data_IF_026223467659
#
_entry.id   IF_026223467659
#
_cell.length_a   1.000
_cell.length_b   1.000
_cell.length_c   1.000
_cell.angle_alpha   90.00
_cell.angle_beta   90.00
_cell.angle_gamma   90.00
#
_symmetry.space_group_name_H-M   'P 1'
#
loop_
_entity.id
_entity.type
_entity.pdbx_description
1 polymer ?
#
# COMPACT_ATOMS: atom_id res chain seq x y z
N UNK A 1 -3.37 -21.68 -20.04
CA UNK A 1 -4.64 -21.48 -20.15
C UNK A 1 -4.14 -20.67 -18.51
N UNK A 2 -4.61 -19.33 -18.81
CA UNK A 2 -4.59 -18.10 -17.64
C UNK A 2 -6.12 -18.39 -17.28
N UNK A 3 -6.16 -18.50 -16.23
CA UNK A 3 -7.44 -18.26 -15.48
C UNK A 3 -7.72 -16.75 -15.42
N UNK A 4 -9.34 -16.27 -15.81
CA UNK A 4 -9.25 -14.97 -15.54
C UNK A 4 -9.22 -14.64 -14.12
N UNK A 5 -8.41 -12.98 -13.57
CA UNK A 5 -8.64 -12.67 -13.01
C UNK A 5 -10.01 -12.03 -12.34
N UNK A 6 -10.10 -12.56 -10.81
CA UNK A 6 -11.74 -12.11 -10.24
C UNK A 6 -11.63 -11.03 -10.23
N UNK A 7 -12.85 -10.76 -11.03
CA UNK A 7 -13.80 -9.46 -11.39
C UNK A 7 -13.85 -8.75 -9.58
N UNK A 8 -13.62 -7.10 -9.37
CA UNK A 8 -14.12 -7.43 -8.16
C UNK A 8 -15.80 -6.86 -7.58
N UNK A 9 -16.15 -8.06 -6.88
CA UNK A 9 -17.27 -7.90 -6.30
C UNK A 9 -18.04 -9.56 -7.03
N UNK A 10 -17.70 -10.67 -7.93
CA UNK A 10 -18.12 -11.55 -8.39
C UNK A 10 -17.87 -12.95 -8.04
N UNK A 11 -17.24 -12.84 -6.36
CA UNK A 11 -17.09 -13.69 -5.58
C UNK A 11 -18.69 -14.27 -5.21
N UNK A 12 -19.07 -15.71 -5.24
CA UNK A 12 -19.60 -15.85 -4.89
C UNK A 12 -19.93 -16.45 -3.43
N UNK A 13 -20.32 -15.75 -2.89
CA UNK A 13 -20.50 -15.69 -1.17
C UNK A 13 -22.07 -16.24 -0.54
N UNK A 14 -22.57 -17.34 -0.56
CA UNK A 14 -23.55 -17.64 -0.46
C UNK A 14 -24.43 -17.73 0.86
N UNK A 15 -23.30 -17.46 2.03
CA UNK A 15 -23.18 -17.16 3.13
C UNK A 15 -23.26 -16.13 3.86
N UNK A 16 -23.20 -14.89 3.21
CA UNK A 16 -22.82 -13.73 3.58
C UNK A 16 -24.26 -12.94 3.35
N UNK A 17 -25.07 -12.35 4.56
CA UNK A 17 -26.28 -11.74 3.81
C UNK A 17 -25.84 -10.17 4.12
N UNK A 18 -26.26 -9.49 3.70
CA UNK A 18 -26.05 -7.84 3.82
C UNK A 18 -27.04 -7.67 4.96
N UNK A 19 -26.41 -7.38 6.08
CA UNK A 19 -26.95 -6.85 7.44
C UNK A 19 -26.23 -5.56 7.72
N UNK A 20 -27.01 -4.46 8.11
CA UNK A 20 -25.97 -3.36 8.75
C UNK A 20 -25.24 -3.53 9.63
N UNK A 21 -23.92 -2.84 9.96
CA UNK A 21 -23.12 -3.02 11.10
C UNK A 21 -23.24 -3.25 12.08
N UNK A 22 -23.65 -4.50 12.80
CA UNK A 22 -23.95 -4.40 14.09
C UNK A 22 -22.38 -3.86 15.02
N UNK A 23 -22.67 -3.39 16.15
CA UNK A 23 -21.90 -3.13 17.37
C UNK A 23 -19.81 -4.44 17.50
N UNK A 24 -19.39 -3.85 17.65
CA UNK A 24 -18.02 -4.68 17.57
C UNK A 24 -18.26 -5.88 18.40
N UNK A 25 -18.61 -6.81 17.74
CA UNK A 25 -18.22 -7.99 18.35
C UNK A 25 -16.60 -8.54 18.51
N UNK A 26 -15.92 -8.95 19.74
CA UNK A 26 -14.39 -8.81 19.90
C UNK A 26 -14.16 -9.72 18.34
N UNK A 27 -13.44 -9.27 18.07
CA UNK A 27 -12.49 -9.93 16.92
C UNK A 27 -11.84 -10.75 16.89
N UNK A 28 -12.45 -11.78 18.60
CA UNK A 28 -11.92 -13.25 18.09
C UNK A 28 -12.69 -14.65 17.82
N UNK A 29 -14.45 -14.14 17.80
CA UNK A 29 -15.35 -14.98 18.19
C UNK A 29 -15.86 -14.88 16.25
N UNK A 30 -15.56 -14.49 15.06
CA UNK A 30 -15.90 -14.62 14.17
C UNK A 30 -14.76 -14.13 13.00
N UNK A 31 -15.31 -14.56 11.84
CA UNK A 31 -14.16 -13.70 10.24
C UNK A 31 -15.07 -12.56 9.76
N UNK A 32 -14.18 -11.55 9.15
CA UNK A 32 -14.72 -10.60 8.77
C UNK A 32 -14.75 -10.89 7.48
N UNK A 33 -15.45 -10.00 6.80
CA UNK A 33 -15.42 -10.20 5.08
C UNK A 33 -16.32 -9.01 4.84
N UNK A 34 -14.88 -8.53 3.75
CA UNK A 34 -15.09 -6.91 3.24
C UNK A 34 -15.10 -7.05 1.69
N UNK A 35 -15.95 -6.60 1.30
CA UNK A 35 -16.83 -6.35 -0.33
C UNK A 35 -15.57 -5.64 -0.71
N UNK A 36 -15.17 -5.87 -2.12
CA UNK A 36 -14.64 -4.95 -2.94
C UNK A 36 -15.15 -3.66 -3.02
N UNK A 37 -16.71 -3.30 -2.80
CA UNK A 37 -17.50 -2.38 -3.07
C UNK A 37 -17.61 -1.91 -2.10
N UNK A 38 -16.98 -1.91 -0.74
CA UNK A 38 -17.23 -1.60 0.45
C UNK A 38 -15.80 -1.09 0.94
N UNK A 39 -14.91 -0.67 0.55
CA UNK A 39 -13.88 0.21 0.79
C UNK A 39 -14.08 1.62 1.66
N UNK A 40 -13.62 1.57 2.45
CA UNK A 40 -13.69 3.03 3.36
C UNK A 40 -12.18 4.03 2.68
N UNK A 41 -13.54 5.07 1.92
CA UNK A 41 -12.30 6.33 1.54
C UNK A 41 -11.84 6.84 2.53
N UNK A 42 -12.49 7.59 3.82
CA UNK A 42 -12.13 7.94 4.62
C UNK A 42 -10.48 7.94 5.06
N UNK A 43 -9.79 8.01 4.46
CA UNK A 43 -8.34 7.90 4.58
C UNK A 43 -7.77 9.20 4.07
N UNK A 44 -6.12 9.29 4.84
CA UNK A 44 -5.25 10.51 4.10
C UNK A 44 -5.44 10.52 2.39
N UNK A 45 -5.83 11.40 1.76
CA UNK A 45 -5.76 11.24 0.08
C UNK A 45 -4.30 12.74 0.36
N UNK A 46 -3.32 12.02 -1.10
CA UNK A 46 -2.44 12.71 -1.69
C UNK A 46 -2.83 13.04 -3.16
N UNK A 47 -2.35 14.25 -3.85
CA UNK A 47 -2.54 14.76 -5.13
C UNK A 47 -2.25 13.65 -5.72
N UNK A 48 -3.51 12.85 -6.52
CA UNK A 48 -2.87 11.80 -7.74
C UNK A 48 -2.77 10.54 -6.79
N UNK A 49 -3.17 10.39 -5.97
CA UNK A 49 -3.26 9.40 -5.02
C UNK A 49 -4.19 9.24 -4.15
N UNK A 50 -5.19 7.88 -4.34
CA UNK A 50 -6.65 7.69 -3.62
C UNK A 50 -6.40 6.38 -2.92
N UNK A 51 -6.79 6.26 -1.87
CA UNK A 51 -5.98 5.09 -0.43
C UNK A 51 -7.60 5.04 -0.03
N UNK A 52 -7.53 3.62 0.30
CA UNK A 52 -8.97 2.88 0.56
C UNK A 52 -8.72 2.06 1.63
N UNK A 53 -9.44 1.66 2.80
CA UNK A 53 -9.15 0.62 3.48
C UNK A 53 -10.23 -0.31 3.59
N UNK A 54 -9.33 -1.65 3.42
CA UNK A 54 -10.81 -2.61 3.24
C UNK A 54 -10.58 -3.72 4.77
N UNK A 55 -9.16 -3.74 5.34
CA UNK A 55 -8.76 -4.26 6.71
C UNK A 55 -8.39 -3.19 7.96
N UNK A 56 -9.27 -2.86 8.57
CA UNK A 56 -8.43 -1.78 9.65
C UNK A 56 -9.03 -1.86 10.90
N UNK A 57 -8.67 -1.19 11.96
CA UNK A 57 -9.27 -0.98 13.05
C UNK A 57 -10.49 -0.49 12.76
N UNK A 58 -10.77 0.47 11.98
CA UNK A 58 -12.23 0.64 11.78
C UNK A 58 -13.15 -0.49 11.39
N UNK A 59 -12.80 -0.91 10.11
CA UNK A 59 -14.00 -1.78 8.76
C UNK A 59 -13.85 -3.13 9.74
N UNK A 60 -12.71 -3.92 10.43
CA UNK A 60 -12.85 -4.83 10.73
C UNK A 60 -12.51 -5.59 12.51
N UNK A 61 -11.81 -4.06 13.37
CA UNK A 61 -11.17 -4.05 14.47
C UNK A 61 -10.29 -4.86 14.67
N UNK A 62 -9.23 -4.46 13.43
CA UNK A 62 -7.45 -5.28 13.47
C UNK A 62 -6.94 -4.04 14.37
N UNK A 63 -5.87 -4.54 14.87
CA UNK A 63 -5.00 -3.83 15.48
C UNK A 63 -3.56 -3.81 15.46
N UNK A 64 -3.16 -4.90 14.66
CA UNK A 64 -2.05 -5.12 14.06
C UNK A 64 -1.74 -5.48 12.79
N UNK A 65 -2.68 -5.23 11.65
CA UNK A 65 -2.67 -5.04 10.26
C UNK A 65 -3.96 -4.04 9.74
N UNK A 66 -3.30 -2.76 8.94
CA UNK A 66 -3.95 -2.47 7.84
C UNK A 66 -3.38 -2.97 7.00
N UNK A 67 -5.04 -3.20 6.31
CA UNK A 67 -4.30 -3.50 4.05
C UNK A 67 -5.86 -2.77 3.77
N UNK A 68 -5.35 -2.40 2.28
CA UNK A 68 -5.75 -1.32 1.68
C UNK A 68 -5.84 -1.17 0.03
N UNK A 69 -6.26 -0.44 -0.68
CA UNK A 69 -5.62 -0.23 -2.53
C UNK A 69 -5.28 0.96 -2.08
N UNK A 70 -4.48 1.40 -2.75
CA UNK A 70 -4.29 2.91 -3.26
C UNK A 70 -4.24 2.27 -5.04
N UNK A 71 -4.82 4.01 -5.49
CA UNK A 71 -4.75 3.90 -6.98
C UNK A 71 -4.85 5.30 -7.00
N UNK A 72 -3.43 4.91 -7.98
CA UNK A 72 -2.00 5.72 -8.40
C UNK A 72 -2.52 6.60 -9.84
N UNK A 73 -2.83 7.59 -10.07
CA UNK A 73 -3.37 8.57 -10.87
C UNK A 73 -2.07 8.28 -11.83
N UNK A 74 -2.47 8.56 -13.49
CA UNK A 74 -1.50 8.50 -14.60
C UNK A 74 -0.15 10.12 -13.68
N UNK A 75 0.83 9.81 -14.62
CA UNK A 75 2.15 10.23 -14.85
C UNK A 75 2.21 11.08 -13.38
N UNK A 76 2.02 10.25 -12.16
CA UNK A 76 1.82 10.57 -10.98
C UNK A 76 3.13 10.24 -10.01
N UNK A 77 3.67 11.62 -9.00
CA UNK A 77 4.69 10.84 -8.36
C UNK A 77 4.58 11.51 -7.00
N UNK A 78 5.01 11.02 -6.05
CA UNK A 78 5.11 11.31 -4.44
C UNK A 78 5.94 12.39 -4.61
N UNK A 79 6.08 12.87 -3.13
CA UNK A 79 7.65 13.20 -2.38
C UNK A 79 8.15 12.01 -1.98
N UNK A 80 9.17 12.68 -2.33
CA UNK A 80 10.84 11.52 -1.01
C UNK A 80 10.07 11.41 0.41
N UNK A 81 9.42 10.42 0.70
CA UNK A 81 9.24 10.00 2.34
C UNK A 81 9.76 8.79 2.85
N UNK A 82 9.30 8.57 3.93
CA UNK A 82 9.16 7.15 4.65
C UNK A 82 8.18 6.61 5.52
N UNK A 83 7.64 5.67 5.85
CA UNK A 83 6.88 5.11 6.72
C UNK A 83 7.26 5.33 8.43
N UNK A 84 8.32 5.93 9.14
CA UNK A 84 8.66 5.86 10.35
C UNK A 84 9.47 4.05 10.57
N UNK A 85 8.37 3.92 11.63
CA UNK A 85 8.24 2.48 12.12
C UNK A 85 7.44 1.67 11.63
N UNK A 86 6.91 2.04 10.44
CA UNK A 86 6.15 1.05 9.62
C UNK A 86 6.60 -0.09 8.84
N UNK A 87 6.56 -0.76 9.08
CA UNK A 87 6.79 -1.77 7.61
C UNK A 87 5.32 -2.35 6.89
N UNK A 88 5.60 -1.99 5.54
CA UNK A 88 4.51 -1.83 4.30
C UNK A 88 4.94 -2.72 3.33
N UNK A 89 3.63 -3.70 2.87
CA UNK A 89 3.94 -4.85 2.09
C UNK A 89 3.45 -4.22 1.03
N UNK A 90 3.66 -4.22 -0.81
CA UNK A 90 2.69 -3.61 -1.99
C UNK A 90 3.02 -4.96 -2.92
N UNK A 91 1.40 -5.12 -3.19
CA UNK A 91 1.47 -6.14 -4.42
C UNK A 91 0.74 -5.33 -5.95
N UNK A 92 0.92 -5.51 -6.39
CA UNK A 92 0.45 -4.94 -7.88
C UNK A 92 -0.53 -5.20 -8.14
N UNK A 93 -2.18 -4.74 -8.66
CA UNK A 93 -2.68 -5.41 -9.22
C UNK A 93 -3.03 -4.98 -10.69
N UNK A 94 -2.74 -3.74 -10.89
CA UNK A 94 -2.59 -3.47 -12.27
C UNK A 94 -1.85 -2.16 -12.44
N UNK A 95 -1.42 -1.90 -13.75
CA UNK A 95 -0.38 -0.63 -14.22
C UNK A 95 0.94 -1.04 -13.94
N UNK A 96 1.65 -0.07 -13.98
CA UNK A 96 3.20 -0.49 -14.36
C UNK A 96 3.80 0.87 -13.14
N UNK A 97 3.59 1.11 -11.96
CA UNK A 97 4.18 1.33 -10.75
C UNK A 97 5.43 1.69 -10.67
N UNK A 98 6.39 2.48 -10.28
CA UNK A 98 7.85 2.31 -10.19
C UNK A 98 8.16 3.05 -8.41
N UNK A 99 8.89 1.89 -7.85
CA UNK A 99 9.42 2.28 -6.59
C UNK A 99 11.05 2.75 -6.50
N UNK A 100 11.43 3.98 -6.23
CA UNK A 100 12.67 4.87 -6.57
C UNK A 100 12.98 4.82 -5.01
N UNK A 101 14.23 4.53 -4.70
CA UNK A 101 15.41 4.67 -3.48
C UNK A 101 16.79 4.81 -3.85
N UNK A 102 17.40 5.73 -2.70
CA UNK A 102 18.83 5.10 -2.87
C UNK A 102 19.28 4.25 -2.33
N UNK A 103 19.83 3.28 -3.08
CA UNK A 103 20.42 2.19 -2.49
C UNK A 103 21.97 2.44 -2.49
N UNK A 104 22.48 2.81 -0.92
CA UNK A 104 23.65 2.72 -0.49
C UNK A 104 24.75 1.05 0.15
N UNK A 105 24.27 0.22 -0.88
CA UNK A 105 25.00 -0.86 -0.13
C UNK A 105 26.49 -1.36 -1.24
N UNK A 106 26.75 -0.39 -2.21
CA UNK A 106 27.75 -0.69 -2.77
C UNK A 106 29.03 0.58 -2.34
N UNK A 107 29.83 1.04 -2.80
CA UNK A 107 30.78 2.00 -2.77
C UNK A 107 30.43 3.69 -2.72
N UNK A 108 29.65 3.65 -3.87
CA UNK A 108 28.54 4.72 -4.07
C UNK A 108 27.06 4.37 -4.20
N UNK A 109 26.89 5.68 -3.58
CA UNK A 109 24.76 5.50 -3.47
C UNK A 109 24.26 5.69 -4.63
N UNK A 110 23.59 4.55 -5.16
CA UNK A 110 23.09 4.51 -6.51
C UNK A 110 21.57 4.58 -6.58
N UNK A 111 20.99 5.76 -7.13
CA UNK A 111 19.28 5.93 -7.26
C UNK A 111 18.62 4.65 -8.02
N UNK A 112 18.42 4.08 -7.17
CA UNK A 112 17.60 2.50 -8.12
C UNK A 112 15.80 2.41 -8.22
N UNK A 113 15.36 1.86 -9.36
CA UNK A 113 14.12 2.01 -9.77
C UNK A 113 13.64 0.67 -9.94
N UNK A 114 12.94 0.41 -8.97
CA UNK A 114 12.12 -1.16 -9.09
C UNK A 114 10.69 -0.79 -9.54
N UNK A 115 11.23 -1.34 -11.14
CA UNK A 115 9.63 -1.16 -12.30
C UNK A 115 8.86 -2.98 -12.06
N UNK A 116 7.66 -2.35 -11.79
CA UNK A 116 6.69 -3.23 -11.43
C UNK A 116 5.82 -3.93 -12.36
N UNK A 117 5.60 -4.93 -12.51
CA UNK A 117 4.05 -5.11 -13.15
C UNK A 117 3.00 -6.16 -12.49
N UNK A 118 2.23 -6.03 -12.88
CA UNK A 118 0.28 -6.37 -12.37
C UNK A 118 1.04 -8.07 -11.43
N UNK A 119 1.16 -8.52 -10.69
CA UNK A 119 1.54 -9.69 -9.36
C UNK A 119 2.98 -9.90 -8.77
N UNK A 120 3.50 -8.73 -9.12
CA UNK A 120 4.96 -7.96 -7.84
C UNK A 120 4.80 -8.16 -6.79
N UNK A 121 5.35 -8.26 -6.35
CA UNK A 121 5.15 -8.07 -4.70
C UNK A 121 6.64 -6.90 -4.33
N UNK A 122 6.44 -5.29 -3.67
CA UNK A 122 7.20 -4.99 -2.85
C UNK A 122 7.40 -4.61 -1.27
N UNK A 123 8.11 -4.25 -0.85
CA UNK A 123 8.71 -4.29 0.63
C UNK A 123 9.41 -3.49 0.84
N UNK A 124 8.64 -2.38 1.53
CA UNK A 124 9.63 -1.27 2.00
C UNK A 124 9.85 -1.40 3.36
N UNK A 125 10.85 -1.47 3.69
CA UNK A 125 11.37 -1.56 5.63
C UNK A 125 11.04 -0.33 6.38
N UNK A 126 11.12 -0.14 7.34
CA UNK A 126 10.93 1.05 8.14
C UNK A 126 11.91 2.03 7.92
N UNK A 127 11.46 3.06 8.33
CA UNK A 127 12.81 4.38 7.81
C UNK A 127 13.29 4.42 6.63
N UNK A 128 13.13 3.61 5.43
CA UNK A 128 13.89 3.63 4.25
C UNK A 128 13.21 4.40 3.40
N UNK A 129 13.44 5.94 2.83
CA UNK A 129 12.86 6.65 1.79
C UNK A 129 13.22 5.99 0.69
N UNK A 130 11.84 6.74 0.17
CA UNK A 130 11.43 5.94 -1.49
C UNK A 130 10.43 7.26 -1.77
N UNK A 131 10.21 7.09 -2.59
CA UNK A 131 8.94 7.53 -4.00
C UNK A 131 8.31 6.71 -4.62
N UNK A 132 7.10 6.45 -4.71
CA UNK A 132 6.38 6.11 -5.63
C UNK A 132 5.79 6.78 -7.06
N UNK A 133 5.92 5.92 -7.98
CA UNK A 133 5.71 6.95 -9.46
C UNK A 133 4.78 5.82 -10.11
N UNK A 134 3.65 6.57 -11.01
CA UNK A 134 3.02 5.99 -11.87
C UNK A 134 3.22 6.73 -13.40
N UNK A 135 4.08 6.70 -14.03
CA UNK A 135 5.45 7.42 -14.88
C UNK A 135 4.00 6.83 -15.84
N UNK A 136 2.99 5.97 -16.71
CA UNK A 136 2.02 5.59 -17.38
C UNK A 136 0.98 7.12 -17.58
N UNK A 137 1.47 8.08 -18.84
CA UNK A 137 0.35 9.02 -18.96
C UNK A 137 -0.48 8.82 -19.24
N UNK A 138 -1.06 7.67 -19.20
CA UNK A 138 -2.54 7.58 -19.58
C UNK A 138 -3.54 6.55 -19.04
N UNK A 139 -2.82 5.57 -18.04
CA UNK A 139 -3.79 4.70 -17.26
C UNK A 139 -3.14 4.97 -15.54
N UNK A 140 -3.97 4.28 -15.04
CA UNK A 140 -4.25 4.37 -13.75
C UNK A 140 -3.42 3.01 -13.01
N UNK A 141 -2.29 3.13 -12.14
CA UNK A 141 -1.93 2.20 -11.22
C UNK A 141 -2.55 1.76 -9.89
N UNK A 142 -3.14 0.46 -9.91
CA UNK A 142 -3.76 -0.05 -8.59
C UNK A 142 -2.62 -0.86 -8.22
N UNK A 143 -2.41 -0.75 -6.70
CA UNK A 143 -1.47 -1.57 -5.47
C UNK A 143 -2.57 -1.81 -4.55
N UNK A 144 -2.20 -3.12 -3.67
CA UNK A 144 -2.68 -3.19 -2.53
C UNK A 144 -1.49 -3.52 -1.14
N UNK A 145 -1.84 -2.46 -0.20
CA UNK A 145 -0.80 -1.88 0.58
C UNK A 145 -1.44 -2.71 1.68
N UNK A 146 -0.35 -3.27 2.71
CA UNK A 146 -0.31 -3.98 3.77
C UNK A 146 0.50 -3.26 4.32
N UNK A 147 0.08 -2.52 5.82
CA UNK A 147 1.23 -2.28 6.84
C UNK A 147 0.71 -2.57 8.06
N UNK A 148 1.91 -2.25 8.96
CA UNK A 148 1.98 -2.57 10.35
C UNK A 148 1.26 -1.52 11.19
N UNK A 149 1.51 -0.12 10.67
CA UNK A 149 0.51 0.26 11.92
C UNK A 149 -1.07 0.83 11.20
N UNK A 150 -1.87 1.02 12.30
CA UNK A 150 -3.63 1.50 11.92
C UNK A 150 -3.35 2.56 11.10
N UNK A 151 -2.86 3.75 11.79
CA UNK A 151 -2.67 5.17 11.24
C UNK A 151 -1.54 5.12 9.92
N UNK A 152 -1.58 6.17 9.13
CA UNK A 152 -0.91 6.37 8.31
C UNK A 152 0.03 7.19 8.37
N UNK A 153 1.68 6.54 8.42
CA UNK A 153 2.78 7.30 9.30
C UNK A 153 3.51 8.25 7.53
N UNK A 154 3.78 9.06 7.47
CA UNK A 154 4.36 9.62 6.20
C UNK A 154 5.53 10.84 6.88
N UNK A 155 6.29 10.49 6.69
CA UNK A 155 7.42 11.80 6.77
C UNK A 155 7.97 11.85 5.77
N UNK A 156 7.88 13.52 5.19
CA UNK A 156 8.14 14.09 3.74
C UNK A 156 9.98 14.15 3.98
N UNK A 157 10.83 13.98 2.95
CA UNK A 157 11.84 14.18 3.47
C UNK A 157 12.47 14.78 2.27
N UNK A 158 13.98 16.00 2.33
CA UNK A 158 13.68 16.67 1.13
C UNK A 158 14.49 16.19 0.24
N UNK A 159 14.87 15.11 0.12
CA UNK A 159 15.83 13.98 -0.97
C UNK A 159 15.71 12.36 -0.52
N UNK A 160 15.89 11.68 -1.70
CA UNK A 160 16.18 10.06 -1.32
C UNK A 160 17.74 10.43 -0.46
N UNK A 161 17.69 9.46 0.41
CA UNK A 161 19.22 9.01 0.88
C UNK A 161 19.29 7.39 1.67
N UNK A 162 20.35 7.02 1.61
CA UNK A 162 20.18 5.43 1.77
C UNK A 162 20.72 5.52 3.92
N UNK A 163 19.58 4.28 3.75
CA UNK A 163 20.50 3.94 5.70
C UNK A 163 21.63 3.07 5.13
N UNK A 164 22.35 3.22 7.11
CA UNK A 164 24.06 2.75 6.97
C UNK A 164 23.30 1.07 8.09
N UNK A 165 23.78 0.39 8.09
CA UNK A 165 23.37 -0.73 8.30
C UNK A 165 22.79 -0.93 10.09
N UNK A 166 22.95 0.57 10.18
CA UNK A 166 22.74 0.67 12.04
C UNK A 166 21.54 1.57 11.82
N UNK A 167 20.91 1.56 10.75
CA UNK A 167 19.68 2.59 10.22
C UNK A 167 19.56 4.23 10.14
N UNK A 168 20.81 4.50 10.70
CA UNK A 168 21.21 5.86 10.59
C UNK A 168 21.45 6.24 9.03
N UNK A 169 20.68 7.46 8.61
CA UNK A 169 21.41 7.94 7.09
C UNK A 169 22.82 7.95 6.75
N UNK A 170 23.00 7.71 6.06
CA UNK A 170 24.67 7.33 5.17
C UNK A 170 24.93 9.04 4.71
N UNK A 171 26.14 9.74 5.19
CA UNK A 171 26.58 11.04 5.24
C UNK A 171 26.80 10.79 3.15
#
# INVERSE_FOLDING_TARGET
MSEPRTTAGEGFHPHLHDTPSPPPTPLRSRLYHIRADALDGDTAQTGGMRRFAAVSGRTAGSEKLWMGQTHVAAATSSSDHHHGESETAIYVVSGHPEFVFLDGSGDTPEEVRLRTSPGDYVFVPPFVPHREENPDPDAEAVVVIARSTQEAVVVNVPGLYALGPDGTALP
#
